data_IF_820958639848
#
_entry.id   IF_820958639848
#
_cell.length_a   1.000
_cell.length_b   1.000
_cell.length_c   1.000
_cell.angle_alpha   90.00
_cell.angle_beta   90.00
_cell.angle_gamma   90.00
#
_symmetry.space_group_name_H-M   'P 1'
#
loop_
_entity.id
_entity.type
_entity.pdbx_description
1 polymer ?
#
# COMPACT_ATOMS: atom_id res chain seq x y z
N UNK A 1 -11.42 35.31 4.92
CA UNK A 1 -10.82 33.84 5.56
C UNK A 1 -12.08 32.50 5.89
N UNK A 2 -12.34 31.52 5.19
CA UNK A 2 -13.27 30.72 5.79
C UNK A 2 -12.21 29.31 5.94
N UNK A 3 -12.28 28.75 7.13
CA UNK A 3 -11.58 27.16 7.17
C UNK A 3 -12.14 26.09 6.54
N UNK A 4 -11.27 25.52 5.70
CA UNK A 4 -11.54 24.45 5.49
C UNK A 4 -11.76 23.06 6.00
N UNK A 5 -12.96 21.86 6.26
CA UNK A 5 -13.47 20.99 6.25
C UNK A 5 -11.82 20.00 6.92
N UNK A 6 -11.28 20.02 7.97
CA UNK A 6 -10.46 18.99 8.24
C UNK A 6 -11.05 17.14 8.53
N UNK A 7 -11.33 16.27 7.18
CA UNK A 7 -11.71 15.25 7.41
C UNK A 7 -10.56 14.41 8.23
N UNK A 8 -10.75 13.98 9.53
CA UNK A 8 -9.72 13.49 10.01
C UNK A 8 -10.31 12.03 10.30
N UNK A 9 -9.68 11.17 8.85
CA UNK A 9 -9.98 9.76 8.93
C UNK A 9 -9.12 9.17 9.97
N UNK A 10 -9.76 8.51 11.28
CA UNK A 10 -8.52 8.16 12.08
C UNK A 10 -9.18 6.65 12.13
N UNK A 11 -8.09 6.00 11.35
CA UNK A 11 -7.56 4.49 10.83
C UNK A 11 -6.66 3.78 12.27
N UNK A 12 -7.84 3.12 13.09
CA UNK A 12 -6.74 3.00 14.35
C UNK A 12 -6.94 1.02 14.60
N UNK A 13 -5.46 0.92 14.04
CA UNK A 13 -5.00 -0.21 13.79
C UNK A 13 -4.69 -0.80 15.25
N UNK A 14 -5.22 -1.85 16.08
CA UNK A 14 -5.06 -2.74 16.64
C UNK A 14 -4.33 -3.85 16.44
N UNK A 15 -2.83 -4.21 16.45
CA UNK A 15 -2.24 -5.35 16.56
C UNK A 15 -2.40 -6.39 17.76
N UNK A 16 -3.05 -7.24 17.68
CA UNK A 16 -2.16 -7.89 18.93
C UNK A 16 -1.98 -9.30 19.51
N UNK A 17 -0.32 -9.36 18.98
CA UNK A 17 0.56 -10.86 18.94
C UNK A 17 0.33 -11.28 20.40
N UNK A 18 0.48 -12.47 20.35
CA UNK A 18 0.02 -13.46 21.80
C UNK A 18 0.43 -14.68 21.77
N UNK A 19 1.53 -15.38 22.47
CA UNK A 19 1.94 -16.51 22.49
C UNK A 19 2.67 -17.18 24.07
N UNK A 20 2.95 -18.01 24.27
CA UNK A 20 2.91 -19.18 23.94
C UNK A 20 1.99 -20.53 23.95
N UNK A 21 1.95 -21.46 24.37
CA UNK A 21 2.39 -22.87 24.38
C UNK A 21 1.91 -24.45 24.35
N UNK A 22 2.39 -25.03 23.89
CA UNK A 22 2.33 -26.40 23.68
C UNK A 22 1.48 -27.59 24.97
N UNK A 23 0.70 -28.39 24.31
CA UNK A 23 0.45 -29.61 25.44
C UNK A 23 -0.19 -30.99 24.87
N UNK A 24 0.74 -32.07 25.05
CA UNK A 24 0.32 -33.11 23.70
C UNK A 24 -0.56 -33.98 24.04
N UNK A 25 -0.70 -35.13 23.72
CA UNK A 25 -1.37 -36.60 24.28
C UNK A 25 -2.91 -36.45 23.97
N UNK A 26 -3.14 -37.56 22.69
CA UNK A 26 -2.61 -38.46 22.03
C UNK A 26 -3.45 -39.74 22.08
N UNK A 27 -3.65 -40.77 21.12
CA UNK A 27 -4.24 -41.53 21.04
C UNK A 27 -4.18 -41.89 19.21
N UNK A 28 -4.41 -43.58 18.62
CA UNK A 28 -4.37 -44.00 17.30
C UNK A 28 -3.95 -45.49 17.69
N UNK A 29 -4.65 -46.32 16.71
CA UNK A 29 -5.49 -46.06 15.54
C UNK A 29 -6.53 -46.95 15.54
N UNK A 30 -7.09 -46.74 14.46
CA UNK A 30 -8.30 -48.41 13.61
C UNK A 30 -8.80 -47.83 12.27
N UNK A 31 -8.77 -49.09 11.82
CA UNK A 31 -8.74 -48.93 10.55
C UNK A 31 -10.07 -48.90 9.08
N UNK A 32 -9.64 -48.53 8.16
CA UNK A 32 -10.80 -48.39 6.96
C UNK A 32 -11.60 -50.34 7.17
N UNK A 33 -12.88 -49.87 6.52
CA UNK A 33 -12.87 -49.66 5.12
C UNK A 33 -13.97 -48.71 4.23
N UNK A 34 -14.20 -48.86 2.95
CA UNK A 34 -14.98 -48.28 1.43
C UNK A 34 -16.07 -48.74 1.84
N UNK A 35 -16.98 -48.08 1.20
CA UNK A 35 -18.29 -48.21 0.66
C UNK A 35 -18.85 -47.60 -0.22
N UNK A 36 -19.19 -47.55 -2.17
CA UNK A 36 -19.36 -47.02 -2.70
C UNK A 36 -21.09 -46.66 -3.10
N UNK A 37 -21.70 -45.55 -3.24
CA UNK A 37 -22.83 -45.34 -4.13
C UNK A 37 -22.67 -43.94 -4.97
N UNK A 38 -23.37 -44.08 -5.97
CA UNK A 38 -23.43 -43.04 -7.46
C UNK A 38 -24.42 -42.61 -7.46
N UNK A 39 -24.06 -41.56 -7.98
CA UNK A 39 -25.19 -40.23 -8.90
C UNK A 39 -26.46 -40.06 -7.80
N UNK A 40 -26.78 -38.82 -7.80
CA UNK A 40 -28.04 -38.03 -8.59
C UNK A 40 -27.43 -36.78 -8.91
N UNK A 41 -28.03 -35.89 -9.70
CA UNK A 41 -27.73 -34.81 -10.28
C UNK A 41 -28.83 -33.53 -10.42
N UNK A 42 -28.20 -32.67 -9.47
CA UNK A 42 -29.00 -31.31 -9.26
C UNK A 42 -27.73 -30.28 -9.62
N UNK A 43 -28.83 -29.30 -10.76
CA UNK A 43 -27.73 -28.41 -11.16
C UNK A 43 -27.78 -27.02 -10.18
N UNK A 44 -26.70 -26.79 -9.51
CA UNK A 44 -26.02 -26.40 -8.45
C UNK A 44 -25.21 -25.24 -9.27
N UNK A 45 -26.14 -23.63 -10.51
CA UNK A 45 -25.19 -23.09 -10.75
C UNK A 45 -24.13 -22.39 -10.25
N UNK A 46 -23.36 -22.67 -11.65
CA UNK A 46 -21.52 -22.20 -11.63
C UNK A 46 -21.86 -20.88 -11.19
N UNK A 47 -21.29 -20.33 -9.99
CA UNK A 47 -20.84 -19.30 -10.00
C UNK A 47 -19.92 -18.74 -10.59
N UNK A 48 -20.34 -18.17 -11.29
CA UNK A 48 -19.06 -17.51 -12.29
C UNK A 48 -18.21 -16.42 -11.25
N UNK A 49 -17.28 -16.93 -10.77
CA UNK A 49 -16.97 -16.33 -9.98
C UNK A 49 -15.73 -15.13 -10.69
N UNK A 50 -16.47 -14.04 -10.63
CA UNK A 50 -16.32 -12.75 -12.06
C UNK A 50 -14.59 -12.29 -11.72
N UNK A 51 -13.94 -12.82 -12.45
CA UNK A 51 -12.46 -12.68 -12.08
C UNK A 51 -12.19 -11.36 -11.88
N UNK A 52 -11.65 -10.10 -10.88
CA UNK A 52 -11.58 -8.89 -11.17
C UNK A 52 -10.91 -8.72 -12.06
N UNK A 53 -11.25 -8.04 -12.73
CA UNK A 53 -10.15 -7.36 -13.94
C UNK A 53 -10.13 -6.17 -13.26
N UNK A 54 -8.68 -6.04 -12.78
CA UNK A 54 -7.98 -4.85 -11.73
C UNK A 54 -7.52 -4.58 -12.95
N UNK A 55 -8.11 -3.95 -13.75
CA UNK A 55 -7.64 -2.61 -14.61
C UNK A 55 -6.90 -1.26 -13.66
N UNK A 56 -5.59 -1.31 -14.01
CA UNK A 56 -5.19 0.13 -13.85
C UNK A 56 -6.28 1.34 -14.54
N UNK A 57 -5.95 2.11 -13.40
CA UNK A 57 -7.06 2.89 -14.13
C UNK A 57 -6.87 3.53 -15.39
N UNK A 58 -7.56 4.31 -16.36
CA UNK A 58 -7.28 4.28 -18.30
C UNK A 58 -6.15 5.14 -18.35
N UNK A 59 -6.47 6.11 -17.53
CA UNK A 59 -5.49 7.31 -17.92
C UNK A 59 -3.97 7.24 -16.76
N UNK A 60 -3.97 6.73 -16.46
CA UNK A 60 -2.32 6.33 -15.29
C UNK A 60 -1.31 5.94 -16.03
N UNK A 61 -0.46 7.10 -16.35
CA UNK A 61 0.88 6.85 -16.75
C UNK A 61 1.73 5.63 -16.29
N UNK A 62 1.73 4.81 -17.75
CA UNK A 62 3.25 3.58 -16.91
C UNK A 62 4.43 4.14 -17.08
N UNK A 63 5.15 4.12 -15.95
CA UNK A 63 6.62 4.75 -15.56
C UNK A 63 7.39 3.58 -14.90
N UNK A 64 8.79 3.61 -14.80
CA UNK A 64 9.60 2.91 -13.97
C UNK A 64 10.34 4.15 -12.91
N UNK A 65 10.10 3.22 -11.50
CA UNK A 65 10.36 3.28 -10.12
C UNK A 65 12.50 3.41 -10.41
N UNK A 66 12.63 4.15 -10.07
CA UNK A 66 14.38 4.84 -10.34
C UNK A 66 14.70 4.85 -9.19
N UNK A 67 13.93 5.55 -8.10
CA UNK A 67 14.57 5.76 -6.80
C UNK A 67 13.77 6.20 -5.79
N UNK A 68 13.46 5.29 -4.66
CA UNK A 68 12.92 5.51 -3.54
C UNK A 68 13.23 6.25 -2.47
N UNK A 69 12.58 7.41 -2.23
CA UNK A 69 13.29 8.50 -1.57
C UNK A 69 13.24 8.83 -0.20
N UNK A 70 11.90 8.38 0.26
CA UNK A 70 11.42 8.12 1.43
C UNK A 70 10.08 7.52 2.02
N UNK A 71 8.90 7.58 2.32
CA UNK A 71 7.95 6.85 2.69
C UNK A 71 7.03 6.88 1.37
N UNK A 72 7.29 8.78 1.38
CA UNK A 72 5.47 8.86 0.14
C UNK A 72 6.40 9.47 -0.88
N UNK A 73 7.58 9.96 -1.75
CA UNK A 73 8.38 10.25 -2.83
C UNK A 73 9.60 9.45 -3.13
N UNK A 74 9.02 9.29 -4.43
CA UNK A 74 9.68 8.49 -5.51
C UNK A 74 10.33 9.60 -6.61
N UNK A 75 11.36 9.07 -7.36
CA UNK A 75 11.78 9.30 -8.77
C UNK A 75 11.65 8.00 -9.82
N UNK A 76 10.98 8.79 -10.65
CA UNK A 76 10.37 8.25 -11.72
C UNK A 76 10.79 8.16 -13.31
N UNK A 77 11.25 7.29 -14.14
CA UNK A 77 11.46 7.48 -15.62
C UNK A 77 10.22 7.22 -15.89
N UNK A 78 9.96 8.33 -17.28
CA UNK A 78 8.52 8.24 -18.30
C UNK A 78 9.42 7.67 -19.61
N UNK A 79 8.49 6.73 -20.05
CA UNK A 79 8.74 6.66 -21.12
C UNK A 79 9.65 6.99 -22.54
N UNK A 80 10.00 8.38 -22.27
CA UNK A 80 10.79 9.39 -23.10
C UNK A 80 12.07 9.99 -22.66
N UNK A 81 12.27 9.13 -21.36
CA UNK A 81 13.61 9.10 -21.04
C UNK A 81 13.54 9.68 -19.86
N UNK A 82 12.46 11.14 -19.76
CA UNK A 82 12.57 11.84 -18.19
C UNK A 82 12.35 11.29 -17.37
N UNK A 83 13.65 11.45 -16.25
CA UNK A 83 12.87 11.45 -14.68
C UNK A 83 12.45 12.81 -14.04
N UNK A 84 11.65 12.47 -13.10
CA UNK A 84 10.58 13.62 -12.35
C UNK A 84 10.67 12.73 -10.85
N UNK A 85 10.02 13.83 -9.79
CA UNK A 85 10.04 13.39 -8.46
C UNK A 85 8.29 13.41 -8.80
N UNK A 86 8.26 12.06 -7.90
CA UNK A 86 6.59 12.59 -7.52
C UNK A 86 6.50 11.96 -5.77
N UNK A 87 5.58 12.51 -5.25
CA UNK A 87 4.97 12.47 -4.38
C UNK A 87 3.43 12.02 -4.11
N UNK A 88 3.14 10.81 -3.45
CA UNK A 88 2.30 9.93 -3.49
C UNK A 88 1.04 11.46 -2.95
N UNK A 89 -0.36 10.91 -3.33
CA UNK A 89 -0.94 11.70 -2.95
C UNK A 89 -2.08 11.14 -1.76
N UNK A 90 -2.74 12.31 -0.90
CA UNK A 90 -3.17 11.22 0.60
C UNK A 90 -2.42 10.89 1.38
N UNK A 91 -1.02 10.42 1.15
CA UNK A 91 -0.28 9.81 2.13
C UNK A 91 0.36 11.29 2.73
N UNK A 92 1.01 10.94 4.09
CA UNK A 92 2.18 11.37 4.60
C UNK A 92 3.37 10.61 5.33
N UNK A 93 4.38 10.61 5.37
CA UNK A 93 5.33 9.94 6.19
C UNK A 93 6.69 10.89 6.56
N UNK A 94 6.62 10.78 8.24
CA UNK A 94 7.72 11.21 8.55
C UNK A 94 9.12 10.87 8.15
N UNK A 95 9.86 12.13 7.87
CA UNK A 95 11.28 12.50 7.22
C UNK A 95 12.13 11.11 7.89
N UNK A 96 13.15 10.43 6.87
CA UNK A 96 13.70 9.80 7.14
C UNK A 96 15.48 9.75 8.17
N UNK A 97 14.99 10.78 8.70
CA UNK A 97 16.42 11.45 9.78
C UNK A 97 15.92 12.61 10.52
N UNK A 98 15.77 12.85 12.01
CA UNK A 98 14.96 13.38 13.07
C UNK A 98 15.01 15.08 12.91
N UNK A 99 16.31 15.49 11.94
CA UNK A 99 16.68 17.02 12.04
C UNK A 99 15.97 17.74 10.83
N UNK A 100 15.38 16.69 10.50
CA UNK A 100 14.02 17.02 9.18
C UNK A 100 12.38 16.93 9.17
N UNK A 101 12.27 15.93 10.11
CA UNK A 101 10.96 16.13 11.32
C UNK A 101 10.71 17.42 11.76
N UNK A 102 9.77 17.71 12.08
CA UNK A 102 8.96 18.59 13.50
C UNK A 102 8.01 18.15 14.35
N UNK A 103 8.57 18.94 15.91
CA UNK A 103 7.44 18.16 16.73
C UNK A 103 6.39 18.86 16.74
N UNK A 104 5.51 17.59 16.92
CA UNK A 104 3.71 17.81 16.68
C UNK A 104 3.58 18.07 15.18
N UNK A 105 4.31 17.70 14.44
CA UNK A 105 3.78 17.04 12.89
C UNK A 105 2.84 15.97 12.48
N UNK A 106 2.59 15.63 13.24
CA UNK A 106 2.10 14.23 13.58
C UNK A 106 1.34 14.47 15.19
N UNK A 107 0.18 14.86 15.29
CA UNK A 107 -0.48 15.34 16.44
C UNK A 107 0.18 15.50 17.84
N UNK A 108 0.60 14.55 18.95
CA UNK A 108 1.76 15.23 20.06
C UNK A 108 3.12 14.82 19.88
N UNK A 109 3.22 13.94 18.58
CA UNK A 109 4.15 13.57 18.61
C UNK A 109 5.64 14.55 18.64
N UNK A 110 6.50 14.54 19.63
CA UNK A 110 7.19 15.57 20.27
C UNK A 110 9.16 14.60 20.25
N UNK A 111 9.28 13.25 19.81
CA UNK A 111 10.47 12.56 19.25
C UNK A 111 10.91 12.45 17.93
N UNK A 112 11.66 13.10 17.82
CA UNK A 112 12.14 12.96 16.76
C UNK A 112 13.01 12.15 15.96
N UNK A 113 13.53 11.20 16.78
CA UNK A 113 14.12 9.93 16.55
C UNK A 113 12.90 8.87 16.23
N UNK A 114 12.08 8.72 16.89
CA UNK A 114 10.89 8.05 16.92
C UNK A 114 10.33 7.63 15.85
N UNK A 115 10.36 9.20 15.06
CA UNK A 115 9.67 9.54 13.51
C UNK A 115 10.81 9.51 12.49
N UNK A 116 11.70 9.72 12.77
CA UNK A 116 12.80 9.35 11.84
C UNK A 116 12.66 7.56 11.61
N UNK A 117 12.63 6.62 12.43
CA UNK A 117 12.65 4.72 12.75
C UNK A 117 11.30 4.62 11.91
N UNK A 118 9.96 5.46 12.25
CA UNK A 118 9.24 5.32 11.17
C UNK A 118 9.17 5.14 9.62
N UNK A 119 9.88 6.82 9.62
CA UNK A 119 10.44 7.23 8.13
C UNK A 119 10.80 6.40 7.28
N UNK A 120 11.82 6.18 8.07
CA UNK A 120 12.71 4.77 7.47
C UNK A 120 12.59 3.51 7.30
N UNK A 121 11.67 3.09 7.74
CA UNK A 121 10.02 1.75 8.08
C UNK A 121 9.37 2.03 6.86
N UNK A 122 8.59 3.26 6.68
CA UNK A 122 7.97 3.37 5.61
C UNK A 122 8.60 3.55 4.08
N UNK A 123 9.60 4.24 4.16
CA UNK A 123 11.00 4.00 2.70
C UNK A 123 11.20 2.66 2.67
N UNK A 124 11.64 1.69 3.31
CA UNK A 124 12.19 0.10 3.02
C UNK A 124 10.29 -0.15 2.68
N UNK A 125 9.03 -0.18 3.17
CA UNK A 125 7.77 -0.94 2.41
C UNK A 125 7.86 0.04 1.35
N UNK A 126 7.98 0.90 0.93
CA UNK A 126 7.73 1.44 -0.39
C UNK A 126 9.06 0.77 -1.52
N UNK A 127 10.19 0.67 -0.69
CA UNK A 127 11.36 0.27 -1.33
C UNK A 127 10.94 -1.39 -2.34
N UNK A 128 10.66 -1.53 -0.96
CA UNK A 128 10.39 -3.16 -1.09
C UNK A 128 9.43 -3.80 -2.41
N UNK A 129 8.86 -3.30 -2.11
CA UNK A 129 7.67 -2.86 -3.12
C UNK A 129 7.73 -2.27 -4.36
N UNK A 130 8.24 -1.51 -4.66
CA UNK A 130 7.87 -1.17 -6.14
C UNK A 130 9.83 -0.50 -6.85
N UNK A 131 10.88 -0.43 -5.55
CA UNK A 131 12.39 -0.12 -6.18
C UNK A 131 12.25 -0.85 -7.56
N UNK A 132 13.14 -0.11 -8.60
CA UNK A 132 13.34 -1.16 -9.32
C UNK A 132 11.77 -1.83 -10.47
N UNK A 133 10.90 -1.12 -10.30
CA UNK A 133 10.16 -1.94 -10.83
C UNK A 133 9.15 -1.34 -11.42
N UNK A 134 8.18 -0.95 -11.99
CA UNK A 134 7.20 -0.70 -12.93
C UNK A 134 5.82 -0.64 -12.27
N UNK A 135 5.33 0.72 -12.23
CA UNK A 135 4.15 1.04 -11.64
C UNK A 135 3.57 1.60 -12.62
N UNK A 136 2.27 2.66 -12.49
CA UNK A 136 1.41 3.27 -13.37
C UNK A 136 1.35 4.76 -12.07
N UNK A 137 0.64 5.64 -12.37
CA UNK A 137 0.43 6.88 -11.74
C UNK A 137 -0.51 7.55 -12.61
N UNK A 138 -1.22 7.89 -11.56
CA UNK A 138 -2.69 8.94 -11.98
C UNK A 138 -2.55 10.24 -11.40
N UNK A 139 -2.97 10.72 -11.67
CA UNK A 139 -2.93 12.80 -11.64
C UNK A 139 -4.62 12.96 -11.28
N UNK A 140 -4.82 13.38 -10.19
CA UNK A 140 -5.88 13.86 -9.38
C UNK A 140 -6.44 15.24 -10.02
N UNK A 141 -7.23 15.41 -11.17
CA UNK A 141 -7.66 16.43 -11.92
C UNK A 141 -7.94 18.09 -10.78
N UNK A 142 -8.64 17.99 -9.49
CA UNK A 142 -9.13 18.73 -8.36
C UNK A 142 -7.61 19.32 -7.81
N UNK A 143 -6.59 18.30 -7.28
CA UNK A 143 -5.46 19.04 -6.21
C UNK A 143 -4.59 19.28 -7.83
N UNK A 144 -4.27 18.92 -8.85
CA UNK A 144 -3.25 19.69 -9.84
C UNK A 144 -2.05 18.76 -9.58
N UNK A 145 -1.60 18.78 -11.07
CA UNK A 145 -0.46 18.43 -11.13
C UNK A 145 1.14 18.12 -10.56
N UNK A 146 1.12 19.28 -9.53
CA UNK A 146 2.62 19.60 -9.29
C UNK A 146 2.21 20.43 -7.68
N UNK A 147 2.57 19.75 -6.81
CA UNK A 147 2.80 20.61 -5.67
C UNK A 147 3.78 21.97 -5.57
N UNK A 148 3.54 23.08 -4.18
CA UNK A 148 3.95 23.93 -4.31
C UNK A 148 5.93 23.74 -4.50
N UNK A 149 6.42 22.57 -4.18
CA UNK A 149 8.31 22.06 -4.52
C UNK A 149 8.07 21.49 -5.80
N UNK A 150 7.22 21.38 -6.85
CA UNK A 150 7.86 21.31 -7.85
C UNK A 150 7.32 19.56 -7.83
N UNK A 151 7.09 18.89 -7.05
CA UNK A 151 7.19 17.40 -7.64
C UNK A 151 5.85 17.46 -7.94
N UNK A 152 5.76 16.18 -8.75
CA UNK A 152 4.54 15.58 -9.01
C UNK A 152 3.41 15.21 -8.26
N UNK A 153 2.36 15.60 -7.85
CA UNK A 153 1.45 14.84 -7.24
C UNK A 153 0.50 13.22 -7.75
N UNK A 154 0.35 12.34 -7.49
CA UNK A 154 0.05 11.10 -8.06
C UNK A 154 -0.49 9.89 -6.95
N UNK A 155 -1.43 9.43 -7.34
CA UNK A 155 -1.83 8.44 -7.06
C UNK A 155 -0.80 6.93 -7.69
N UNK A 156 -0.59 6.02 -7.17
CA UNK A 156 0.35 4.80 -7.73
C UNK A 156 -0.78 3.55 -7.66
N UNK A 157 -0.48 3.48 -8.77
CA UNK A 157 -1.11 1.74 -9.13
C UNK A 157 0.29 0.29 -9.60
N UNK A 158 -0.44 -0.96 -8.74
CA UNK A 158 0.68 -1.51 -8.85
C UNK A 158 -0.36 -2.65 -10.30
N UNK A 159 0.65 -2.91 -11.25
CA UNK A 159 0.39 -3.54 -12.83
C UNK A 159 -1.11 -4.53 -12.59
N UNK A 160 -1.00 -5.76 -11.11
CA UNK A 160 -2.37 -5.97 -11.13
C UNK A 160 -3.65 -5.02 -10.64
N UNK A 161 -3.46 -3.50 -10.78
CA UNK A 161 -4.78 -2.39 -10.72
C UNK A 161 -5.13 -2.82 -9.05
N UNK A 162 -3.85 -3.03 -8.45
CA UNK A 162 -3.71 -2.48 -6.86
C UNK A 162 -3.44 -1.28 -6.43
N UNK A 163 -4.17 -0.08 -5.68
CA UNK A 163 -3.94 0.74 -5.60
C UNK A 163 -2.99 0.57 -4.29
N UNK A 164 -1.67 1.20 -4.24
CA UNK A 164 -0.50 0.96 -3.25
C UNK A 164 -0.27 2.52 -2.17
N UNK A 165 -1.14 3.28 -2.87
CA UNK A 165 -1.51 4.66 -1.78
C UNK A 165 -2.85 5.05 -1.32
N UNK A 166 -4.05 3.97 -1.34
CA UNK A 166 -4.59 3.77 -0.96
C UNK A 166 -5.22 2.34 0.15
#
# INVERSE_FOLDING_TARGET
MTPRPRYVVLVLAMVLFSVVASACIGGSPSTTPTENYSTETSVSKVSTFSTSTHNVPADAIKVYVVKVIDGDTIDVAFPNGTVDRVRFLGVDTPETSASRNKANEYDHITDLKCLASWGVAAKFFVRDYIQDKVVYIEFDPIAGRRGYYGRLLAYIYLKNGTDFTG
#
